data_IF_426023103309
#
_entry.id   IF_426023103309
#
_cell.length_a   1.000
_cell.length_b   1.000
_cell.length_c   1.000
_cell.angle_alpha   90.00
_cell.angle_beta   90.00
_cell.angle_gamma   90.00
#
_symmetry.space_group_name_H-M   'P 1'
#
loop_
_entity.id
_entity.type
_entity.pdbx_description
1 polymer ?
#
# COMPACT_ATOMS: atom_id res chain seq x y z
N UNK A 1 -8.90 2.00 25.00
CA UNK A 1 -9.58 1.07 26.04
C UNK A 1 -8.01 0.63 27.24
N UNK A 2 -7.54 0.07 26.56
CA UNK A 2 -6.22 -0.05 27.66
C UNK A 2 -5.99 0.43 28.80
N UNK A 3 -5.43 1.89 28.28
CA UNK A 3 -4.89 2.87 29.18
C UNK A 3 -6.04 3.21 29.60
N UNK A 4 -7.30 3.18 29.53
CA UNK A 4 -7.99 3.78 30.54
C UNK A 4 -8.62 2.48 31.42
N UNK A 5 -8.39 1.68 31.19
CA UNK A 5 -8.45 0.09 32.33
C UNK A 5 -7.26 0.63 33.10
N UNK A 6 -6.30 0.42 32.60
CA UNK A 6 -5.00 0.47 33.30
C UNK A 6 -5.14 1.37 34.29
N UNK A 7 -5.40 3.33 34.11
CA UNK A 7 -5.09 3.62 34.75
C UNK A 7 -6.34 4.00 35.43
N UNK A 8 -7.95 3.04 35.34
CA UNK A 8 -8.79 3.31 35.78
C UNK A 8 -9.87 4.82 35.94
N UNK A 9 -9.38 5.68 34.46
CA UNK A 9 -9.84 6.68 34.01
C UNK A 9 -11.32 6.66 33.76
N UNK A 10 -12.29 7.42 34.28
CA UNK A 10 -13.67 7.33 34.22
C UNK A 10 -14.43 7.89 33.23
N UNK A 11 -13.71 7.16 31.84
CA UNK A 11 -14.37 7.73 30.63
C UNK A 11 -14.97 6.42 30.17
N UNK A 12 -16.13 6.71 29.40
CA UNK A 12 -17.15 6.03 28.50
C UNK A 12 -16.07 6.32 26.97
N UNK A 13 -15.62 5.10 26.37
CA UNK A 13 -14.96 4.79 25.09
C UNK A 13 -16.44 4.14 24.40
N UNK A 14 -16.37 4.65 22.76
CA UNK A 14 -17.28 4.60 21.87
C UNK A 14 -16.34 4.55 20.64
N UNK A 15 -16.91 3.14 20.09
CA UNK A 15 -16.54 3.09 19.08
C UNK A 15 -16.68 1.54 18.48
N UNK A 16 -15.96 0.57 17.35
CA UNK A 16 -15.97 -0.47 17.26
C UNK A 16 -16.18 -1.60 17.93
N UNK A 17 -16.07 -1.57 18.62
CA UNK A 17 -16.16 -2.76 19.82
C UNK A 17 -17.45 -2.42 20.70
N UNK A 18 -17.82 -1.34 20.88
CA UNK A 18 -18.91 -1.05 21.43
C UNK A 18 -20.09 -0.75 19.99
N UNK A 19 -20.04 -1.07 19.34
CA UNK A 19 -21.55 -0.70 17.93
C UNK A 19 -21.49 0.64 17.89
N UNK A 20 -20.71 1.44 18.05
CA UNK A 20 -20.75 3.18 17.48
C UNK A 20 -20.63 3.12 16.29
N UNK A 21 -19.44 2.23 15.88
CA UNK A 21 -18.75 2.79 14.39
C UNK A 21 -18.94 1.61 13.55
N UNK A 22 -18.74 1.26 12.39
CA UNK A 22 -18.50 -0.03 11.60
C UNK A 22 -17.08 -0.26 11.85
N UNK A 23 -17.51 -1.88 11.87
CA UNK A 23 -15.95 -2.37 12.36
C UNK A 23 -15.24 -2.81 10.56
N UNK A 24 -16.02 -2.19 9.56
CA UNK A 24 -15.36 -3.06 8.35
C UNK A 24 -15.71 -1.65 7.51
N UNK A 25 -15.01 -1.37 5.78
CA UNK A 25 -15.67 -0.60 5.24
C UNK A 25 -14.62 0.79 5.39
N UNK A 26 -14.97 1.60 4.47
CA UNK A 26 -14.82 2.59 4.19
C UNK A 26 -14.68 3.99 5.19
N UNK A 27 -14.76 4.46 5.91
CA UNK A 27 -14.74 5.82 6.64
C UNK A 27 -15.19 6.99 6.08
N UNK A 28 -16.48 7.49 5.41
CA UNK A 28 -16.51 8.28 4.53
C UNK A 28 -16.93 9.77 4.97
N UNK A 29 -16.60 10.75 5.00
CA UNK A 29 -17.05 12.18 5.34
C UNK A 29 -18.66 11.69 5.98
N UNK A 30 -19.48 11.17 5.30
CA UNK A 30 -20.90 11.40 5.88
C UNK A 30 -21.17 9.97 7.03
N UNK A 31 -20.34 8.84 6.66
CA UNK A 31 -20.11 8.29 7.89
C UNK A 31 -19.22 8.66 9.03
N UNK A 32 -18.34 9.31 9.12
CA UNK A 32 -17.95 10.17 10.15
C UNK A 32 -19.10 11.17 10.86
N UNK A 33 -19.60 11.84 9.89
CA UNK A 33 -20.16 13.17 10.25
C UNK A 33 -21.57 12.16 11.17
N UNK A 34 -22.15 11.38 10.35
CA UNK A 34 -22.88 10.17 11.42
C UNK A 34 -22.70 10.16 12.77
N UNK A 35 -21.64 9.31 13.01
CA UNK A 35 -20.97 8.90 14.28
C UNK A 35 -20.82 10.03 15.03
N UNK A 36 -20.63 10.94 14.66
CA UNK A 36 -19.99 12.32 15.48
C UNK A 36 -21.50 12.86 16.19
N UNK A 37 -22.62 12.80 14.83
CA UNK A 37 -23.57 13.31 15.56
C UNK A 37 -24.33 12.49 16.40
N UNK A 38 -24.64 11.02 16.25
CA UNK A 38 -24.77 10.05 17.30
C UNK A 38 -24.17 10.35 19.02
N UNK A 39 -22.84 10.49 18.58
CA UNK A 39 -22.39 10.51 19.69
C UNK A 39 -22.32 11.85 20.71
N UNK A 40 -22.63 12.80 19.95
CA UNK A 40 -23.31 14.21 20.30
C UNK A 40 -24.73 14.62 20.92
N UNK A 41 -25.13 13.55 20.44
CA UNK A 41 -26.80 13.56 20.54
C UNK A 41 -27.61 14.27 19.62
N UNK A 42 -26.73 15.14 18.54
CA UNK A 42 -27.32 15.63 17.14
C UNK A 42 -28.30 14.73 16.28
N UNK A 43 -29.20 15.05 15.51
CA UNK A 43 -29.77 14.72 14.47
C UNK A 43 -29.00 14.37 13.21
N UNK A 44 -29.28 13.70 12.48
CA UNK A 44 -28.34 13.83 11.23
C UNK A 44 -28.95 14.91 10.31
N UNK A 45 -28.43 16.32 10.06
CA UNK A 45 -28.91 16.65 8.75
C UNK A 45 -28.98 15.74 7.81
N UNK A 46 -30.74 16.06 7.64
CA UNK A 46 -30.98 15.01 5.97
C UNK A 46 -30.28 16.33 5.27
N UNK A 47 -29.59 15.34 4.33
CA UNK A 47 -28.92 16.32 2.86
C UNK A 47 -30.42 16.49 2.31
N UNK A 48 -30.51 17.99 2.04
CA UNK A 48 -31.84 18.81 1.47
C UNK A 48 -31.89 18.03 -0.19
N UNK A 49 -32.31 17.14 -0.38
CA UNK A 49 -32.28 16.91 -2.10
C UNK A 49 -31.25 17.16 -2.50
N UNK A 50 -30.08 16.83 -2.52
CA UNK A 50 -28.73 16.97 -3.72
C UNK A 50 -29.39 16.16 -5.30
N UNK A 51 -28.95 16.27 -6.01
CA UNK A 51 -29.23 16.24 -7.20
C UNK A 51 -28.26 14.79 -7.44
N UNK A 52 -29.15 13.36 -7.54
CA UNK A 52 -28.43 12.01 -7.57
C UNK A 52 -27.16 12.47 -8.38
N UNK A 53 -25.75 11.96 -8.02
CA UNK A 53 -24.92 12.16 -8.86
C UNK A 53 -24.65 11.00 -9.92
N UNK A 54 -24.61 11.66 -11.52
CA UNK A 54 -24.52 10.63 -12.54
C UNK A 54 -23.42 9.91 -12.38
N UNK A 55 -23.85 8.17 -12.82
CA UNK A 55 -23.23 7.47 -12.71
C UNK A 55 -21.53 7.78 -13.73
N UNK A 56 -20.57 7.75 -12.83
CA UNK A 56 -19.44 8.17 -13.45
C UNK A 56 -18.28 6.89 -13.74
N UNK A 57 -17.21 6.60 -15.00
CA UNK A 57 -16.94 6.01 -15.37
C UNK A 57 -15.52 5.84 -14.14
N UNK A 58 -15.57 4.34 -13.89
CA UNK A 58 -14.40 4.29 -12.96
C UNK A 58 -12.93 4.56 -13.35
N UNK A 59 -12.40 5.57 -12.37
CA UNK A 59 -11.17 5.60 -12.92
C UNK A 59 -9.66 5.51 -12.06
N UNK A 60 -9.42 4.24 -12.25
CA UNK A 60 -8.69 3.60 -11.19
C UNK A 60 -7.24 4.60 -11.31
N UNK A 61 -6.48 4.52 -10.27
CA UNK A 61 -5.16 5.43 -10.65
C UNK A 61 -4.35 4.74 -11.24
N UNK A 62 -3.71 5.13 -12.26
CA UNK A 62 -2.34 4.86 -12.71
C UNK A 62 -1.15 5.76 -13.00
N UNK A 63 -0.08 5.06 -13.22
CA UNK A 63 1.23 5.62 -13.45
C UNK A 63 0.89 7.11 -14.48
N UNK A 64 1.37 8.03 -14.25
CA UNK A 64 1.25 9.28 -14.89
C UNK A 64 1.64 8.78 -16.40
N UNK A 65 1.28 9.79 -17.57
CA UNK A 65 1.98 9.97 -18.97
C UNK A 65 3.05 10.38 -18.91
N UNK A 66 4.27 9.81 -19.45
CA UNK A 66 5.66 9.94 -19.56
C UNK A 66 6.26 9.65 -18.38
N UNK A 67 5.81 8.99 -17.58
CA UNK A 67 5.97 8.41 -16.15
C UNK A 67 7.69 7.79 -15.82
N UNK A 68 9.00 8.13 -15.46
CA UNK A 68 10.31 7.35 -15.64
C UNK A 68 9.96 6.22 -15.08
N UNK A 69 9.32 5.96 -14.19
CA UNK A 69 8.76 4.57 -13.59
C UNK A 69 8.31 3.22 -14.78
N UNK A 70 7.59 3.86 -15.34
CA UNK A 70 7.08 3.43 -16.97
C UNK A 70 7.91 2.42 -17.38
N UNK A 71 9.15 3.36 -17.93
CA UNK A 71 10.05 3.00 -18.69
C UNK A 71 11.40 2.31 -17.95
N UNK A 72 11.36 2.06 -16.32
CA UNK A 72 12.15 1.32 -15.73
C UNK A 72 11.42 0.16 -15.67
N UNK A 73 10.05 -0.42 -15.27
CA UNK A 73 9.65 -1.43 -15.44
C UNK A 73 9.46 -1.79 -16.73
N UNK A 74 9.19 -1.30 -18.38
CA UNK A 74 9.42 -1.86 -19.22
C UNK A 74 10.42 -2.10 -19.44
N UNK A 75 11.74 -1.47 -19.20
CA UNK A 75 12.86 -2.00 -19.60
C UNK A 75 13.04 -3.87 -18.66
N UNK A 76 12.70 -3.47 -17.61
CA UNK A 76 13.22 -5.17 -16.86
C UNK A 76 12.23 -6.00 -17.45
N UNK A 77 11.04 -5.20 -17.38
CA UNK A 77 9.94 -6.34 -18.51
C UNK A 77 10.83 -7.09 -19.95
N UNK A 78 11.52 -6.18 -20.39
CA UNK A 78 11.69 -6.93 -21.77
C UNK A 78 13.28 -7.67 -21.08
N UNK A 79 14.08 -7.33 -20.35
CA UNK A 79 15.01 -7.90 -20.09
C UNK A 79 14.86 -9.37 -19.46
N UNK A 80 13.89 -9.45 -19.24
CA UNK A 80 13.15 -10.58 -18.13
C UNK A 80 12.00 -11.99 -18.99
N UNK A 81 11.75 -11.16 -20.42
CA UNK A 81 10.94 -11.88 -20.96
C UNK A 81 11.08 -13.45 -20.92
N UNK A 82 10.84 -14.20 -21.05
CA UNK A 82 10.87 -15.91 -20.83
C UNK A 82 11.68 -16.41 -20.13
N UNK A 83 12.24 -15.46 -18.71
CA UNK A 83 12.60 -15.81 -17.50
C UNK A 83 11.81 -16.41 -16.47
N UNK A 84 12.17 -17.16 -15.50
CA UNK A 84 11.14 -17.20 -14.37
C UNK A 84 11.36 -16.20 -13.75
N UNK A 85 10.72 -15.30 -13.30
CA UNK A 85 11.15 -13.96 -12.30
C UNK A 85 10.06 -13.67 -11.47
N UNK A 86 10.50 -13.16 -10.52
CA UNK A 86 9.44 -12.29 -9.57
C UNK A 86 9.38 -10.90 -8.97
N UNK A 87 8.13 -10.30 -9.35
CA UNK A 87 8.75 -8.60 -9.19
C UNK A 87 8.30 -8.56 -7.41
N UNK A 88 8.89 -8.53 -6.39
CA UNK A 88 8.22 -7.64 -5.47
C UNK A 88 8.07 -6.20 -5.77
N UNK A 89 7.00 -5.52 -5.20
CA UNK A 89 6.80 -4.17 -5.01
C UNK A 89 6.49 -2.86 -4.02
N UNK A 90 6.67 -2.06 -4.00
CA UNK A 90 6.27 -0.71 -2.50
C UNK A 90 5.31 -0.42 -2.50
N UNK A 91 4.52 0.06 -1.74
CA UNK A 91 3.26 0.91 -1.89
C UNK A 91 3.99 2.60 -2.02
N UNK A 92 3.00 2.89 -3.48
CA UNK A 92 2.95 4.29 -4.05
C UNK A 92 2.73 4.38 -5.46
N UNK A 93 3.73 5.28 -6.26
CA UNK A 93 3.64 4.64 -7.75
C UNK A 93 3.64 3.41 -7.93
N UNK A 94 4.65 3.17 -7.26
CA UNK A 94 5.71 1.42 -7.71
C UNK A 94 4.15 0.75 -7.47
N UNK A 95 3.38 0.57 -6.76
CA UNK A 95 2.48 -0.69 -6.74
C UNK A 95 1.25 -0.41 -8.42
N UNK A 96 1.50 0.76 -8.63
CA UNK A 96 0.76 1.03 -10.07
C UNK A 96 1.57 0.53 -11.07
N UNK A 97 2.89 0.01 -10.84
CA UNK A 97 3.12 -1.02 -11.87
C UNK A 97 2.67 -2.30 -12.20
N UNK A 98 1.54 -2.50 -11.28
CA UNK A 98 0.68 -3.84 -11.58
C UNK A 98 -0.22 -3.88 -12.68
N UNK A 99 -0.72 -2.44 -12.57
CA UNK A 99 -1.62 -2.64 -14.13
C UNK A 99 -1.08 -2.97 -15.13
N UNK A 100 -1.75 -3.40 -15.84
CA UNK A 100 -1.80 -3.62 -17.68
C UNK A 100 -1.39 -2.38 -18.31
N UNK A 101 -0.72 -2.09 -19.55
CA UNK A 101 0.09 -3.35 -19.63
C UNK A 101 1.12 -3.99 -19.39
N UNK A 102 2.08 -3.40 -17.68
CA UNK A 102 2.75 -3.72 -17.53
C UNK A 102 2.44 -5.04 -16.78
N UNK A 103 1.94 -5.28 -15.69
CA UNK A 103 2.10 -6.32 -14.85
C UNK A 103 3.32 -6.71 -14.06
N UNK A 104 4.06 -5.95 -13.35
CA UNK A 104 5.90 -6.05 -13.12
C UNK A 104 5.46 -5.64 -11.67
N UNK A 105 4.35 -6.09 -10.75
CA UNK A 105 4.16 -6.21 -9.60
C UNK A 105 2.96 -7.61 -8.93
N UNK A 106 4.26 -8.87 -8.74
CA UNK A 106 3.43 -9.68 -8.22
C UNK A 106 3.21 -9.71 -6.62
N UNK A 107 3.82 -8.94 -6.11
CA UNK A 107 3.77 -8.47 -4.32
C UNK A 107 3.41 -7.55 -3.92
N UNK A 108 2.91 -6.79 -3.07
CA UNK A 108 2.35 -5.36 -2.31
C UNK A 108 1.74 -6.03 -0.90
N UNK A 109 3.06 -5.45 -0.09
CA UNK A 109 2.38 -5.87 1.25
C UNK A 109 2.10 -4.16 2.27
N UNK A 110 3.79 -3.85 2.51
CA UNK A 110 3.68 -2.56 2.96
C UNK A 110 4.85 -1.86 2.81
N UNK A 111 5.54 -0.68 2.54
CA UNK A 111 6.57 0.20 2.39
C UNK A 111 7.74 -0.65 2.97
N UNK A 112 8.67 -1.02 2.16
CA UNK A 112 9.91 -1.34 2.29
C UNK A 112 9.82 -2.66 2.66
N UNK A 113 8.71 -3.81 2.62
CA UNK A 113 8.48 -5.38 2.46
C UNK A 113 8.81 -6.14 1.22
N UNK A 114 8.75 -5.36 0.07
CA UNK A 114 9.19 -6.20 -0.99
C UNK A 114 10.68 -6.54 -1.41
N UNK A 115 11.52 -5.40 -0.85
CA UNK A 115 12.94 -6.18 -0.61
C UNK A 115 13.00 -7.50 0.33
N UNK A 116 12.19 -7.59 1.15
CA UNK A 116 12.21 -8.66 2.34
C UNK A 116 11.69 -9.93 1.84
N UNK A 117 10.96 -10.06 1.36
CA UNK A 117 9.86 -10.81 0.65
C UNK A 117 10.73 -11.39 -0.51
N UNK A 118 11.70 -10.39 -1.74
CA UNK A 118 12.25 -11.04 -2.89
C UNK A 118 13.84 -11.86 -1.68
N UNK A 119 13.86 -11.66 -1.03
CA UNK A 119 15.15 -12.36 0.07
C UNK A 119 14.58 -13.71 0.33
N UNK A 120 13.39 -13.95 0.98
CA UNK A 120 12.68 -15.21 1.05
C UNK A 120 12.20 -15.86 0.38
N UNK A 121 11.65 -15.54 -0.84
CA UNK A 121 11.44 -16.29 -1.90
C UNK A 121 12.56 -16.38 -2.95
N UNK A 122 14.15 -16.04 -2.52
CA UNK A 122 15.05 -16.34 -3.30
C UNK A 122 15.71 -17.68 -2.60
N UNK A 123 15.45 -17.76 -1.19
CA UNK A 123 15.95 -18.74 -0.19
C UNK A 123 15.46 -20.11 -0.83
N UNK A 124 14.29 -19.84 -0.94
CA UNK A 124 13.33 -21.05 -1.50
C UNK A 124 12.71 -21.50 -2.06
N UNK A 125 13.29 -20.33 -3.94
CA UNK A 125 13.19 -20.71 -5.54
C UNK A 125 14.64 -20.05 -5.67
N UNK A 126 15.56 -21.01 -5.60
CA UNK A 126 17.02 -20.40 -6.39
C UNK A 126 17.14 -20.31 -7.53
N UNK A 127 15.82 -20.84 -8.49
CA UNK A 127 15.69 -20.77 -9.81
C UNK A 127 15.07 -19.81 -10.61
N UNK A 128 14.84 -18.58 -9.45
CA UNK A 128 13.64 -17.42 -10.03
C UNK A 128 14.52 -16.63 -9.66
N UNK A 129 14.48 -15.66 -10.63
CA UNK A 129 15.32 -14.30 -10.48
C UNK A 129 13.90 -12.96 -9.73
N UNK A 130 14.64 -12.45 -8.56
CA UNK A 130 13.57 -12.02 -8.10
C UNK A 130 14.36 -10.45 -7.85
N UNK A 131 13.18 -9.62 -7.93
CA UNK A 131 13.39 -8.16 -8.47
C UNK A 131 12.67 -7.54 -7.07
N UNK A 132 13.24 -6.77 -6.28
CA UNK A 132 12.71 -5.76 -5.48
C UNK A 132 12.56 -4.28 -6.67
N UNK A 133 10.90 -3.70 -6.45
CA UNK A 133 11.09 -2.25 -6.90
C UNK A 133 10.78 -1.41 -5.18
N UNK A 134 11.84 -0.50 -4.79
CA UNK A 134 11.67 0.43 -3.40
C UNK A 134 11.25 1.62 -4.73
N UNK A 135 10.96 2.70 -3.87
CA UNK A 135 10.67 4.59 -3.77
C UNK A 135 11.71 4.92 -2.90
N UNK A 136 12.30 5.98 -3.28
CA UNK A 136 13.91 6.31 -2.83
C UNK A 136 13.23 6.88 -1.32
N UNK A 137 12.41 7.80 -1.30
CA UNK A 137 11.48 7.70 0.45
C UNK A 137 11.51 6.59 1.45
N UNK A 138 10.66 5.84 0.90
CA UNK A 138 10.76 4.40 1.59
C UNK A 138 12.42 3.71 1.72
N UNK A 139 13.17 3.85 0.30
CA UNK A 139 14.53 3.53 0.53
C UNK A 139 14.99 3.57 1.67
N UNK A 140 15.19 5.23 2.21
CA UNK A 140 15.83 5.54 3.30
C UNK A 140 14.82 5.32 5.02
N UNK A 141 13.58 5.44 4.30
CA UNK A 141 12.88 5.48 5.66
C UNK A 141 12.78 4.08 6.30
N UNK A 142 12.58 2.49 5.60
CA UNK A 142 12.50 1.67 6.21
C UNK A 142 13.18 0.42 5.39
N UNK A 143 13.83 0.84 4.25
CA UNK A 143 13.95 -0.69 3.27
C UNK A 143 15.94 -0.76 3.43
N UNK A 144 16.11 -0.02 3.64
CA UNK A 144 17.51 0.43 3.85
C UNK A 144 18.05 -1.18 5.12
N UNK A 145 17.50 -1.27 6.08
CA UNK A 145 17.66 -2.51 6.81
C UNK A 145 17.66 -3.74 6.52
N UNK A 146 16.63 -4.00 5.40
CA UNK A 146 16.59 -4.74 4.56
C UNK A 146 17.75 -5.17 3.66
N UNK A 147 18.14 -3.87 2.72
CA UNK A 147 19.43 -4.07 2.08
C UNK A 147 20.35 -5.00 2.91
N UNK A 148 20.74 -4.17 4.37
CA UNK A 148 21.75 -4.72 5.40
C UNK A 148 21.40 -6.37 5.51
N UNK A 149 20.81 -6.31 5.64
CA UNK A 149 19.97 -7.67 6.30
C UNK A 149 20.29 -8.68 4.62
N UNK A 150 19.80 -8.04 3.31
CA UNK A 150 20.10 -8.63 2.58
C UNK A 150 21.71 -9.21 2.27
N UNK A 151 21.99 -8.22 2.10
CA UNK A 151 24.13 -8.27 2.33
C UNK A 151 24.58 -9.57 2.95
N UNK A 152 23.98 -9.29 4.34
CA UNK A 152 24.79 -10.10 5.58
C UNK A 152 24.28 -11.33 5.26
N UNK A 153 22.97 -12.30 4.36
CA UNK A 153 22.78 -13.49 4.04
C UNK A 153 22.71 -13.58 2.74
N UNK A 154 23.76 -12.81 1.61
CA UNK A 154 24.71 -13.10 0.79
C UNK A 154 23.40 -13.28 -0.64
N UNK A 155 22.19 -12.55 -0.05
CA UNK A 155 21.14 -12.99 -0.98
C UNK A 155 21.01 -12.55 -2.32
N UNK A 156 21.08 -13.10 -3.69
CA UNK A 156 21.12 -12.96 -4.83
C UNK A 156 19.95 -12.43 -5.74
N UNK A 157 19.76 -11.02 -5.53
CA UNK A 157 18.54 -10.76 -5.83
C UNK A 157 18.64 -9.00 -6.28
N UNK A 158 17.92 -8.82 -7.44
CA UNK A 158 17.79 -7.72 -7.85
C UNK A 158 17.05 -6.41 -7.06
N UNK A 159 17.85 -5.17 -6.67
CA UNK A 159 16.87 -4.27 -6.02
C UNK A 159 16.93 -2.65 -6.78
N UNK A 160 16.26 -2.72 -7.25
CA UNK A 160 15.64 -1.61 -8.45
C UNK A 160 15.14 0.02 -7.22
N UNK A 161 16.06 0.81 -7.36
CA UNK A 161 15.76 2.35 -6.48
C UNK A 161 14.96 2.88 -7.02
N UNK A 162 13.51 3.21 -7.15
CA UNK A 162 12.39 3.92 -8.32
C UNK A 162 12.78 5.47 -7.77
N UNK A 163 13.79 6.61 -7.84
CA UNK A 163 14.08 7.73 -7.28
C UNK A 163 12.75 8.71 -8.05
N UNK A 164 12.28 9.64 -7.58
CA UNK A 164 11.18 10.64 -7.88
C UNK A 164 11.48 11.74 -7.26
N UNK A 165 12.31 12.14 -6.20
CA UNK A 165 12.81 12.83 -5.53
C UNK A 165 11.72 13.62 -4.72
N UNK A 166 10.80 12.58 -3.74
CA UNK A 166 10.43 13.10 -2.49
C UNK A 166 9.95 12.30 -1.47
#
# INVERSE_FOLDING_TARGET
TYICGKYHLPVKIRGKLSGDTACAGENTRDSVTSYINTFLGLSDRKDAGLPVAPELPVRPPVLCAGCPHRASFYAVKKAMKGKKTIFCGDIGCYTLGNAMPLDMVDTCLCMGAGLNIAQGVEKVEPDTTCFAFVGDSTFFASAITGVVNAVYNQANMVLIVLDNST
#
